data_IF_704373277151
#
_entry.id   IF_704373277151
#
_cell.length_a   1.000
_cell.length_b   1.000
_cell.length_c   1.000
_cell.angle_alpha   90.00
_cell.angle_beta   90.00
_cell.angle_gamma   90.00
#
_symmetry.space_group_name_H-M   'P 1'
#
loop_
_entity.id
_entity.type
_entity.pdbx_description
1 polymer ?
#
# COMPACT_ATOMS: atom_id res chain seq x y z
N UNK A 1 22.08 -5.33 2.82
CA UNK A 1 21.67 -6.81 3.11
C UNK A 1 22.70 -7.27 4.37
N UNK A 2 23.93 -7.05 3.73
CA UNK A 2 25.28 -7.81 4.56
C UNK A 2 26.04 -6.55 5.49
N UNK A 3 25.29 -5.30 5.82
CA UNK A 3 25.56 -4.78 6.51
C UNK A 3 25.20 -4.52 7.65
N UNK A 4 25.41 -4.28 9.19
CA UNK A 4 24.60 -4.46 9.91
C UNK A 4 23.33 -3.66 10.54
N UNK A 5 23.83 -2.77 9.94
CA UNK A 5 23.32 -0.91 10.15
C UNK A 5 22.17 -1.33 9.30
N UNK A 6 21.44 -2.15 8.53
CA UNK A 6 20.38 -2.54 7.92
C UNK A 6 19.48 -3.23 8.57
N UNK A 7 19.87 -3.55 9.92
CA UNK A 7 19.33 -4.39 10.83
C UNK A 7 18.13 -3.24 11.98
N UNK A 8 17.01 -3.93 11.79
CA UNK A 8 16.17 -3.04 12.60
C UNK A 8 15.50 -1.36 11.68
N UNK A 9 15.92 -1.89 10.32
CA UNK A 9 15.06 -1.00 9.43
C UNK A 9 13.89 -1.42 8.43
N UNK A 10 13.41 -2.40 8.86
CA UNK A 10 12.28 -3.41 8.01
C UNK A 10 12.96 -3.44 7.24
N UNK A 11 11.57 -3.67 6.36
CA UNK A 11 12.19 -4.10 4.71
C UNK A 11 12.39 -3.01 4.15
N UNK A 12 13.46 -3.63 3.41
CA UNK A 12 14.03 -2.73 2.77
C UNK A 12 13.56 -2.70 1.27
N UNK A 13 13.73 -1.63 -0.21
CA UNK A 13 14.41 -1.73 -1.45
C UNK A 13 15.06 -0.97 -1.78
N UNK A 14 16.06 -1.38 -2.52
CA UNK A 14 17.34 -0.76 -3.18
C UNK A 14 17.28 -1.07 -4.55
N UNK A 15 17.31 -0.50 -5.12
CA UNK A 15 16.69 0.06 -6.92
C UNK A 15 18.10 1.44 -6.82
N UNK A 16 18.61 1.87 -7.62
CA UNK A 16 19.00 2.92 -8.35
C UNK A 16 20.54 3.77 -7.06
N UNK A 17 20.69 2.52 -6.34
CA UNK A 17 21.44 3.01 -4.97
C UNK A 17 21.14 3.65 -4.37
N UNK A 18 19.63 3.92 -4.19
CA UNK A 18 18.88 4.66 -3.35
C UNK A 18 18.21 3.57 -2.13
N UNK A 19 18.27 3.89 -0.71
CA UNK A 19 17.65 2.33 -0.14
C UNK A 19 16.07 3.43 0.60
N UNK A 20 15.44 2.24 0.61
CA UNK A 20 13.97 3.11 0.64
C UNK A 20 13.20 2.23 1.64
N UNK A 21 12.75 2.76 2.50
CA UNK A 21 11.68 2.19 3.25
C UNK A 21 10.37 1.13 2.52
N UNK A 22 9.99 0.05 2.97
CA UNK A 22 9.04 -0.62 2.10
C UNK A 22 7.70 0.11 2.12
N UNK A 23 7.02 0.61 3.65
CA UNK A 23 5.99 1.67 3.37
C UNK A 23 5.70 2.68 2.81
N UNK A 24 6.51 3.23 2.25
CA UNK A 24 6.89 4.72 1.55
C UNK A 24 7.33 4.32 -0.05
N UNK A 25 7.61 3.68 -0.62
CA UNK A 25 8.34 3.60 -2.00
C UNK A 25 7.36 3.44 -2.51
N UNK A 26 7.41 3.88 -4.16
CA UNK A 26 6.27 3.24 -5.22
C UNK A 26 6.94 3.52 -6.21
N UNK A 27 6.52 2.66 -7.21
CA UNK A 27 7.09 2.67 -8.66
C UNK A 27 6.09 3.93 -9.36
N UNK A 28 6.87 5.23 -9.55
CA UNK A 28 6.55 6.09 -10.41
C UNK A 28 6.71 6.63 -11.59
N UNK A 29 7.51 6.06 -12.79
CA UNK A 29 7.81 5.46 -13.65
C UNK A 29 7.36 4.32 -14.51
N UNK A 30 6.64 3.97 -15.42
CA UNK A 30 6.61 3.31 -16.41
C UNK A 30 7.99 2.14 -16.84
N UNK A 31 8.75 3.41 -17.33
CA UNK A 31 10.18 3.22 -18.07
C UNK A 31 11.43 3.31 -17.55
N UNK A 32 11.28 4.27 -16.26
CA UNK A 32 12.45 5.12 -16.19
C UNK A 32 13.05 4.08 -15.39
N UNK A 33 14.79 4.06 -15.22
CA UNK A 33 15.46 2.90 -14.19
C UNK A 33 15.49 3.26 -12.31
N UNK A 34 14.90 4.54 -12.63
CA UNK A 34 15.15 5.28 -10.92
C UNK A 34 13.15 5.86 -10.49
N UNK A 35 13.04 4.46 -11.24
CA UNK A 35 11.20 5.01 -10.90
C UNK A 35 10.95 4.56 -9.69
N UNK A 36 11.43 3.86 -8.40
CA UNK A 36 11.02 3.92 -7.09
C UNK A 36 11.51 5.12 -6.64
N UNK A 37 10.66 5.83 -6.38
CA UNK A 37 10.49 7.07 -5.48
C UNK A 37 9.74 6.81 -4.23
N UNK A 38 10.66 7.54 -3.29
CA UNK A 38 10.16 8.23 -2.21
C UNK A 38 8.78 8.47 -1.96
N UNK A 39 7.83 8.92 -0.60
CA UNK A 39 6.81 9.57 -0.81
C UNK A 39 7.60 11.22 -0.54
N UNK A 40 6.80 12.00 0.21
CA UNK A 40 7.51 13.38 0.61
C UNK A 40 8.56 13.27 1.86
N UNK A 41 8.86 12.04 2.44
CA UNK A 41 9.36 12.11 3.66
C UNK A 41 10.93 10.77 2.92
N UNK A 42 11.18 11.47 1.55
CA UNK A 42 12.43 10.77 1.03
C UNK A 42 12.98 9.44 1.66
N UNK A 43 13.92 9.01 0.32
CA UNK A 43 14.64 7.70 1.23
C UNK A 43 15.99 7.73 2.22
N UNK A 44 16.02 6.38 2.92
CA UNK A 44 16.69 6.46 4.06
C UNK A 44 17.72 6.62 3.76
N UNK A 45 18.68 6.32 2.51
CA UNK A 45 19.82 6.30 2.66
C UNK A 45 21.09 5.48 1.04
N UNK A 46 21.89 5.73 1.10
CA UNK A 46 22.66 5.32 -0.33
C UNK A 46 23.10 3.94 -0.12
N UNK A 47 23.59 3.05 -0.80
CA UNK A 47 24.37 2.08 -1.24
C UNK A 47 24.98 2.20 -2.75
N UNK A 48 26.19 2.37 -2.31
CA UNK A 48 27.02 2.88 -3.69
C UNK A 48 28.19 1.86 -4.06
N UNK A 49 28.50 2.11 -5.04
CA UNK A 49 29.53 1.03 -5.97
C UNK A 49 30.92 0.74 -5.25
N UNK A 50 31.18 2.13 -4.67
CA UNK A 50 32.51 1.96 -3.41
C UNK A 50 32.11 1.19 -2.31
N UNK A 51 31.38 0.11 -2.40
CA UNK A 51 30.68 -0.86 -1.37
C UNK A 51 30.40 -0.74 0.03
N UNK A 52 29.83 1.00 0.19
CA UNK A 52 29.76 1.76 1.30
C UNK A 52 27.93 2.05 1.36
N UNK A 53 27.57 1.68 2.40
CA UNK A 53 26.32 1.55 2.83
C UNK A 53 25.82 2.56 3.72
N UNK A 54 25.30 4.00 3.02
CA UNK A 54 25.22 4.73 4.30
C UNK A 54 23.22 5.30 4.59
N UNK A 55 23.03 5.10 5.80
CA UNK A 55 21.55 5.64 6.29
C UNK A 55 22.00 6.74 6.83
N UNK A 56 20.76 7.72 6.10
CA UNK A 56 20.34 8.83 6.97
C UNK A 56 19.18 9.29 8.01
N UNK A 57 18.38 7.98 7.26
CA UNK A 57 17.16 8.12 8.25
C UNK A 57 16.48 7.21 8.66
N UNK A 58 16.06 7.26 9.67
CA UNK A 58 14.85 5.68 9.59
C UNK A 58 13.67 5.66 9.94
N UNK A 59 12.39 4.42 9.57
CA UNK A 59 11.75 4.84 9.69
C UNK A 59 10.91 4.19 11.13
N UNK A 60 10.03 5.31 11.33
CA UNK A 60 9.33 5.38 12.84
C UNK A 60 8.41 4.71 12.81
N UNK A 61 7.62 4.59 11.72
CA UNK A 61 6.15 3.55 12.08
C UNK A 61 6.78 1.96 12.75
N UNK A 62 5.72 1.21 13.42
CA UNK A 62 5.97 0.11 13.75
C UNK A 62 6.22 -1.04 12.28
N UNK A 63 7.18 -2.31 12.33
CA UNK A 63 6.95 -2.91 11.23
C UNK A 63 7.16 -3.79 12.02
N UNK A 64 7.74 -5.01 10.79
CA UNK A 64 8.41 -6.83 11.32
C UNK A 64 7.62 -7.09 12.74
N UNK A 65 8.86 -6.77 13.57
CA UNK A 65 8.47 -7.83 14.88
C UNK A 65 7.70 -7.13 15.60
N UNK A 66 7.49 -5.89 15.49
CA UNK A 66 7.00 -4.56 16.41
C UNK A 66 5.48 -4.55 15.72
N UNK A 67 4.80 -5.37 14.94
CA UNK A 67 3.72 -4.93 14.48
C UNK A 67 2.37 -5.89 15.30
N UNK A 68 1.27 -6.03 15.30
CA UNK A 68 0.59 -7.43 15.73
C UNK A 68 -0.19 -8.16 14.89
N UNK A 69 0.72 -8.40 13.53
CA UNK A 69 0.20 -8.89 12.32
C UNK A 69 0.99 -10.49 12.22
N UNK A 70 0.05 -11.78 11.94
CA UNK A 70 1.01 -12.91 12.67
C UNK A 70 0.14 -13.82 11.52
N UNK A 71 1.02 -14.00 10.14
CA UNK A 71 0.44 -14.66 9.04
C UNK A 71 0.70 -16.42 9.13
N UNK A 72 1.75 -16.84 9.95
CA UNK A 72 2.17 -17.93 10.56
C UNK A 72 0.82 -19.02 10.21
N UNK A 73 0.62 -19.93 9.32
CA UNK A 73 0.04 -21.11 9.24
C UNK A 73 -1.34 -20.34 8.20
N UNK A 74 -1.50 -19.14 8.04
CA UNK A 74 -2.71 -18.67 6.73
C UNK A 74 -2.48 -19.39 5.85
N UNK A 75 -3.04 -19.91 5.51
CA UNK A 75 -3.28 -20.16 3.41
C UNK A 75 -3.57 -19.40 2.34
N UNK A 76 -4.66 -18.58 2.96
CA UNK A 76 -4.68 -17.30 2.00
C UNK A 76 -4.91 -16.03 2.88
N UNK A 77 -5.09 -14.75 2.11
CA UNK A 77 -5.83 -13.54 3.07
C UNK A 77 -6.97 -13.03 2.84
N UNK A 78 -7.76 -12.38 3.63
CA UNK A 78 -8.53 -11.77 3.73
C UNK A 78 -9.04 -11.14 2.14
N UNK A 79 -10.12 -11.30 1.12
CA UNK A 79 -9.97 -10.51 -0.46
C UNK A 79 -10.34 -8.68 0.06
N UNK A 80 -9.42 -7.98 -0.23
CA UNK A 80 -9.63 -6.59 -0.21
C UNK A 80 -9.34 -5.80 -2.09
N UNK A 81 -10.84 -5.53 -2.44
CA UNK A 81 -11.04 -5.12 -3.80
C UNK A 81 -10.43 -3.38 -3.52
N UNK A 82 -9.91 -3.00 -4.95
CA UNK A 82 -10.12 -1.46 -4.81
C UNK A 82 -10.92 -1.26 -6.22
N UNK A 83 -11.38 -0.13 -5.74
CA UNK A 83 -12.13 0.39 -6.88
C UNK A 83 -11.99 2.22 -7.05
N UNK A 84 -11.66 2.60 -8.34
CA UNK A 84 -10.88 3.84 -9.02
C UNK A 84 -12.04 4.65 -9.08
N UNK A 85 -11.79 5.71 -8.45
CA UNK A 85 -13.10 6.72 -8.44
C UNK A 85 -12.41 7.61 -10.07
N UNK A 86 -13.17 8.03 -11.37
CA UNK A 86 -13.38 9.33 -12.08
C UNK A 86 -14.68 9.58 -12.19
N UNK A 87 -14.58 10.57 -13.08
CA UNK A 87 -14.92 11.55 -13.83
C UNK A 87 -16.23 10.69 -14.41
N UNK A 88 -17.44 10.83 -13.36
CA UNK A 88 -18.70 9.75 -13.70
C UNK A 88 -19.13 8.72 -13.24
N UNK A 89 -18.39 7.85 -12.38
CA UNK A 89 -18.00 7.09 -11.94
C UNK A 89 -19.29 6.35 -10.92
N UNK A 90 -19.78 5.95 -10.84
CA UNK A 90 -20.99 5.44 -9.78
C UNK A 90 -21.27 4.41 -8.99
N UNK A 91 -21.88 4.08 -7.98
CA UNK A 91 -21.92 3.14 -7.08
C UNK A 91 -21.88 1.68 -7.99
N UNK A 92 -21.98 1.08 -9.36
CA UNK A 92 -21.84 -0.24 -10.02
C UNK A 92 -20.92 -1.13 -9.33
N UNK A 93 -19.75 -0.41 -9.38
CA UNK A 93 -18.47 -1.71 -9.39
C UNK A 93 -18.35 -1.60 -7.38
N UNK A 94 -18.76 -0.92 -6.31
CA UNK A 94 -19.22 -1.08 -5.25
C UNK A 94 -20.11 -2.42 -4.96
N UNK A 95 -21.01 -2.27 -5.62
CA UNK A 95 -22.44 -3.27 -5.67
C UNK A 95 -21.63 -4.53 -6.27
N UNK A 96 -20.83 -4.54 -7.28
CA UNK A 96 -20.59 -5.88 -7.93
C UNK A 96 -19.53 -6.17 -6.90
N UNK A 97 -18.55 -5.48 -5.93
CA UNK A 97 -17.76 -6.24 -5.29
C UNK A 97 -18.49 -7.14 -4.12
N UNK A 98 -19.73 -6.08 -3.39
CA UNK A 98 -20.56 -6.68 -2.65
C UNK A 98 -21.77 -7.89 -2.63
N UNK A 99 -22.46 -7.45 -3.94
CA UNK A 99 -22.93 -8.62 -4.43
C UNK A 99 -22.02 -10.11 -4.63
N UNK A 100 -20.70 -10.23 -4.89
CA UNK A 100 -19.82 -11.05 -5.00
C UNK A 100 -19.68 -11.18 -3.32
N UNK A 101 -19.45 -10.30 -2.83
CA UNK A 101 -19.01 -11.06 -0.87
C UNK A 101 -20.34 -11.88 -0.55
N UNK A 102 -21.74 -11.73 -1.10
CA UNK A 102 -22.78 -11.92 -0.72
C UNK A 102 -23.51 -13.52 -1.35
N UNK A 103 -22.63 -13.64 -2.21
CA UNK A 103 -22.63 -15.01 -2.70
C UNK A 103 -21.74 -15.97 -2.74
N UNK A 104 -20.65 -15.93 -1.85
CA UNK A 104 -19.45 -16.24 -1.59
C UNK A 104 -19.62 -16.63 -0.13
N UNK A 105 -20.39 -15.95 0.37
CA UNK A 105 -20.49 -15.63 1.56
C UNK A 105 -19.00 -15.50 2.59
N UNK A 106 -18.21 -14.84 1.67
CA UNK A 106 -16.93 -14.59 1.92
C UNK A 106 -16.53 -12.47 2.54
N UNK A 107 -15.99 -12.71 3.72
CA UNK A 107 -15.85 -11.26 3.99
C UNK A 107 -15.07 -10.32 3.03
N UNK A 108 -15.19 -9.57 2.70
CA UNK A 108 -14.52 -9.05 1.67
C UNK A 108 -14.53 -7.26 2.26
N UNK A 109 -13.34 -6.64 2.01
CA UNK A 109 -12.51 -5.17 2.04
C UNK A 109 -13.08 -4.52 0.88
N UNK A 110 -13.01 -3.25 0.70
CA UNK A 110 -13.04 -2.33 0.23
C UNK A 110 -12.29 -1.42 0.36
N UNK A 111 -11.30 -0.67 -1.04
CA UNK A 111 -10.23 0.62 -0.59
C UNK A 111 -10.86 1.52 -1.60
N UNK A 112 -11.41 2.64 -1.24
CA UNK A 112 -11.65 3.60 -2.58
C UNK A 112 -10.50 4.28 -2.70
N UNK A 113 -9.71 4.03 -4.59
CA UNK A 113 -9.06 5.88 -4.78
C UNK A 113 -9.60 6.62 -5.31
N UNK A 114 -9.64 7.25 -4.28
CA UNK A 114 -10.25 9.24 -4.65
C UNK A 114 -9.64 10.01 -4.84
N UNK A 115 -10.02 10.79 -5.42
CA UNK A 115 -9.50 12.08 -6.08
C UNK A 115 -8.57 12.95 -4.90
N UNK A 116 -7.67 13.48 -5.20
CA UNK A 116 -6.96 14.74 -4.53
C UNK A 116 -6.64 14.00 -2.92
N UNK A 117 -7.69 14.92 -1.99
CA UNK A 117 -7.59 14.57 -0.21
C UNK A 117 -8.68 13.49 -0.13
N UNK A 118 -8.93 12.45 -1.14
CA UNK A 118 -10.15 11.09 -1.14
C UNK A 118 -11.65 11.82 -0.85
N UNK A 119 -11.73 12.53 -2.09
CA UNK A 119 -12.74 13.09 -2.39
C UNK A 119 -13.36 11.75 -3.47
N UNK A 120 -14.81 11.54 -2.96
CA UNK A 120 -15.38 10.82 -4.38
C UNK A 120 -17.06 11.65 -4.70
N UNK A 121 -17.08 11.26 -5.97
CA UNK A 121 -18.11 11.87 -7.05
C UNK A 121 -19.62 11.24 -5.72
N UNK A 122 -20.58 11.86 -5.50
CA UNK A 122 -21.91 11.60 -4.46
C UNK A 122 -22.33 10.27 -4.78
N UNK A 123 -22.62 9.40 -6.02
CA UNK A 123 -23.07 8.41 -5.93
C UNK A 123 -22.12 7.31 -5.81
N UNK A 124 -20.89 7.50 -5.34
CA UNK A 124 -19.88 6.90 -4.59
C UNK A 124 -19.65 6.81 -3.76
N UNK A 125 -19.92 7.81 -2.90
CA UNK A 125 -20.38 7.90 -1.47
C UNK A 125 -21.44 7.19 -0.95
N UNK A 126 -22.69 7.74 -1.78
CA UNK A 126 -23.82 7.03 -1.02
C UNK A 126 -23.98 5.50 -1.45
N UNK A 127 -22.74 4.67 -2.36
CA UNK A 127 -22.86 3.21 -2.42
C UNK A 127 -22.12 2.67 -1.86
N UNK A 128 -21.15 3.54 -1.34
CA UNK A 128 -19.89 2.81 0.06
C UNK A 128 -20.62 3.27 1.63
N UNK A 129 -21.70 4.27 1.42
CA UNK A 129 -22.00 4.31 2.56
C UNK A 129 -23.21 3.00 2.80
N UNK A 130 -23.66 2.84 1.95
CA UNK A 130 -24.36 1.74 2.01
C UNK A 130 -23.94 0.23 1.78
N UNK A 131 -22.61 0.03 1.96
CA UNK A 131 -21.38 -1.01 1.82
C UNK A 131 -21.25 -0.86 3.12
N UNK A 132 -20.66 -0.05 3.91
CA UNK A 132 -20.41 -0.27 5.01
C UNK A 132 -21.75 -0.37 6.18
N UNK A 133 -23.24 0.26 5.55
CA UNK A 133 -24.29 -0.58 6.44
C UNK A 133 -24.50 -1.48 6.24
N UNK A 134 -24.11 -2.42 5.43
CA UNK A 134 -24.13 -3.71 5.16
C UNK A 134 -22.99 -4.72 5.97
N UNK A 135 -22.14 -3.93 6.56
CA UNK A 135 -20.95 -5.04 7.37
C UNK A 135 -19.63 -5.22 6.39
N UNK A 136 -19.86 -4.07 5.64
CA UNK A 136 -18.29 -4.14 4.78
C UNK A 136 -17.47 -3.58 5.54
#
# INVERSE_FOLDING_TARGET
>A
AATPESAGMGVLTVLNNEIHCAREVYKANTLRVETFKPNELGFLGYADSDHRVVFYRRPVRKHTTETPFRVDGMTDLPRVDIVHSYAGADGMLIDAVRAHAAQTGQRTGLVLAGFGAGTFPPAVISAAESAVAGGM
#
